data_IF_255471680231
#
_entry.id   IF_255471680231
#
_cell.length_a   1.000
_cell.length_b   1.000
_cell.length_c   1.000
_cell.angle_alpha   90.00
_cell.angle_beta   90.00
_cell.angle_gamma   90.00
#
_symmetry.space_group_name_H-M   'P 1'
#
loop_
_entity.id
_entity.type
_entity.pdbx_description
1 polymer ?
#
# COMPACT_ATOMS: atom_id res chain seq x y z
N UNK A 1 19.68 -1.35 -10.55
CA UNK A 1 18.45 -0.98 -9.70
C UNK A 1 17.13 -0.64 -10.66
N UNK A 2 16.31 -1.20 -10.23
CA UNK A 2 14.66 -0.58 -11.43
C UNK A 2 14.44 0.24 -10.54
N UNK A 3 13.83 1.13 -11.61
CA UNK A 3 13.15 2.31 -11.69
C UNK A 3 11.92 2.09 -10.75
N UNK A 4 11.16 1.51 -10.84
CA UNK A 4 10.09 1.25 -10.36
C UNK A 4 9.39 -0.13 -9.78
N UNK A 5 9.18 -0.35 -8.33
CA UNK A 5 8.32 -2.04 -8.21
C UNK A 5 7.59 -2.14 -7.18
N UNK A 6 6.40 -2.89 -7.82
CA UNK A 6 5.22 -3.28 -7.03
C UNK A 6 5.30 -4.64 -6.00
N UNK A 7 5.65 -4.29 -4.61
CA UNK A 7 5.62 -4.45 -3.20
C UNK A 7 4.41 -5.26 -2.96
N UNK A 8 4.14 -6.77 -3.11
CA UNK A 8 2.70 -7.74 -2.33
C UNK A 8 3.36 -7.94 -1.16
N UNK A 9 2.21 -7.08 -0.21
CA UNK A 9 2.41 -8.08 0.95
C UNK A 9 1.03 -8.94 1.39
N UNK A 10 1.58 -9.33 1.70
CA UNK A 10 0.66 -11.32 2.13
C UNK A 10 0.43 -11.78 3.77
N UNK A 11 1.53 -10.87 4.54
CA UNK A 11 0.90 -11.12 5.92
C UNK A 11 -0.20 -9.99 6.52
N UNK A 12 -0.45 -10.85 7.84
CA UNK A 12 -1.73 -10.77 8.59
C UNK A 12 -1.92 -9.40 8.35
N UNK A 13 -2.86 -7.89 7.96
CA UNK A 13 -2.70 -6.95 8.83
C UNK A 13 -2.17 -6.41 9.85
N UNK A 14 -2.25 -7.34 11.23
CA UNK A 14 -1.80 -6.86 12.69
C UNK A 14 -0.42 -7.07 12.77
N UNK A 15 0.44 -7.55 11.50
CA UNK A 15 1.83 -8.12 11.77
C UNK A 15 2.70 -7.20 10.10
N UNK A 16 2.17 -6.59 9.61
CA UNK A 16 2.27 -5.60 8.65
C UNK A 16 3.66 -4.25 9.44
N UNK A 17 2.75 -3.56 10.29
CA UNK A 17 3.38 -2.64 11.19
C UNK A 17 5.04 -3.05 11.93
N UNK A 18 4.64 -4.31 12.39
CA UNK A 18 5.54 -4.82 12.69
C UNK A 18 7.46 -5.39 12.03
N UNK A 19 7.06 -5.49 10.52
CA UNK A 19 7.65 -5.58 9.84
C UNK A 19 7.93 -4.82 8.43
N UNK A 20 6.92 -3.89 8.33
CA UNK A 20 6.93 -2.72 7.23
C UNK A 20 8.72 -1.76 6.75
N UNK A 21 9.33 -1.66 8.40
CA UNK A 21 10.66 -1.13 8.14
C UNK A 21 11.67 -1.63 7.24
N UNK A 22 11.89 -2.79 8.08
CA UNK A 22 12.55 -3.88 7.14
C UNK A 22 12.67 -4.26 5.69
N UNK A 23 10.73 -4.31 5.34
CA UNK A 23 10.21 -5.06 4.32
C UNK A 23 10.85 -3.39 2.94
N UNK A 24 10.61 -2.40 3.49
CA UNK A 24 10.75 -1.42 2.76
C UNK A 24 12.46 -0.63 2.73
N UNK A 25 13.52 -0.92 3.81
CA UNK A 25 14.71 -1.24 3.62
C UNK A 25 15.10 -2.35 2.62
N UNK A 26 14.68 -3.75 2.50
CA UNK A 26 15.03 -4.40 1.63
C UNK A 26 15.05 -4.51 0.53
N UNK A 27 13.65 -3.28 0.02
CA UNK A 27 13.26 -3.10 -1.23
C UNK A 27 14.18 -1.81 -1.92
N UNK A 28 14.60 -1.34 -1.13
CA UNK A 28 15.76 -0.28 -1.57
C UNK A 28 16.95 -0.69 -2.61
N UNK A 29 17.43 -1.79 -2.23
CA UNK A 29 18.19 -2.72 -2.69
C UNK A 29 17.64 -3.01 -3.98
N UNK A 30 16.27 -2.51 -4.35
CA UNK A 30 15.72 -3.38 -6.13
C UNK A 30 15.58 -1.94 -6.82
N UNK A 31 14.52 -0.95 -5.71
CA UNK A 31 13.79 -0.21 -6.39
C UNK A 31 14.61 2.14 -6.25
N UNK A 32 14.91 2.32 -6.89
CA UNK A 32 15.25 3.95 -7.12
C UNK A 32 14.25 5.09 -6.83
N UNK A 33 13.06 4.47 -7.49
CA UNK A 33 12.15 5.94 -7.63
C UNK A 33 10.88 5.79 -7.73
N UNK A 34 9.95 4.75 -7.68
CA UNK A 34 8.68 4.50 -7.06
C UNK A 34 8.12 3.20 -6.08
N UNK A 35 7.77 3.02 -5.47
CA UNK A 35 7.50 1.90 -4.80
C UNK A 35 6.25 1.72 -4.73
N UNK A 36 5.32 1.60 -5.72
CA UNK A 36 3.56 0.67 -4.89
C UNK A 36 3.59 -0.37 -3.91
N UNK A 37 2.68 -0.55 -2.89
CA UNK A 37 2.43 -1.41 -2.16
C UNK A 37 0.64 -1.78 -2.22
N UNK A 38 0.69 -3.05 -2.73
CA UNK A 38 -0.43 -3.90 -2.73
C UNK A 38 -0.46 -4.83 -1.21
N UNK A 39 -1.60 -5.03 -0.71
CA UNK A 39 -1.63 -5.19 0.86
C UNK A 39 -2.70 -6.45 0.28
N UNK A 40 -2.71 -7.55 -0.16
CA UNK A 40 -3.06 -8.96 0.33
C UNK A 40 -3.15 -9.99 1.44
N UNK A 41 -3.81 -9.98 2.30
CA UNK A 41 -3.80 -10.77 3.61
C UNK A 41 -4.09 -12.20 3.05
N UNK A 42 -3.33 -12.91 3.91
CA UNK A 42 -3.65 -14.25 3.87
C UNK A 42 -3.50 -15.23 2.29
N UNK A 43 -3.29 -14.30 1.24
CA UNK A 43 -3.13 -14.63 0.00
C UNK A 43 -1.53 -15.75 -0.03
N UNK A 44 -2.08 -17.23 -0.36
CA UNK A 44 -0.82 -18.00 -0.16
C UNK A 44 -0.65 -18.64 -1.89
N UNK A 45 -1.60 -18.34 -2.39
CA UNK A 45 -1.39 -18.62 -3.81
C UNK A 45 -1.53 -20.09 -4.01
N UNK A 46 -1.54 -20.44 -5.57
CA UNK A 46 -1.08 -22.21 -5.76
C UNK A 46 -2.35 -22.50 -6.86
N UNK A 47 -1.96 -23.51 -7.76
CA UNK A 47 -2.72 -23.56 -8.93
C UNK A 47 -3.96 -24.66 -7.90
N UNK A 48 -3.94 -25.08 -7.03
CA UNK A 48 -5.03 -26.06 -6.57
C UNK A 48 -6.25 -25.81 -5.49
N UNK A 49 -6.41 -24.32 -5.75
CA UNK A 49 -6.85 -23.25 -4.89
C UNK A 49 -7.63 -22.32 -5.93
N UNK A 50 -8.69 -22.75 -6.42
CA UNK A 50 -9.69 -22.34 -7.76
C UNK A 50 -10.20 -21.07 -7.09
N UNK A 51 -10.53 -20.44 -5.78
CA UNK A 51 -11.34 -19.72 -5.26
C UNK A 51 -9.98 -19.04 -4.52
N UNK A 52 -8.77 -18.58 -5.02
CA UNK A 52 -8.40 -17.56 -4.00
C UNK A 52 -7.38 -16.91 -5.31
N UNK A 53 -7.92 -16.06 -6.24
CA UNK A 53 -7.68 -15.42 -7.13
C UNK A 53 -6.95 -14.33 -6.70
N UNK A 54 -5.34 -13.66 -7.14
CA UNK A 54 -4.96 -12.56 -6.48
C UNK A 54 -5.65 -11.35 -6.57
N UNK A 55 -5.84 -10.32 -5.81
CA UNK A 55 -6.74 -9.27 -6.13
C UNK A 55 -7.88 -9.11 -5.60
N UNK A 56 -8.69 -10.71 -5.25
CA UNK A 56 -9.81 -11.29 -4.73
C UNK A 56 -10.26 -10.24 -3.33
N UNK A 57 -8.91 -10.21 -2.75
CA UNK A 57 -9.18 -9.97 -1.09
C UNK A 57 -10.54 -8.24 -1.24
N UNK A 58 -10.94 -7.85 -0.48
CA UNK A 58 -11.63 -6.75 -0.51
C UNK A 58 -12.74 -7.26 0.84
N UNK A 59 -12.07 -5.65 1.96
CA UNK A 59 -12.83 -5.46 2.46
C UNK A 59 -13.26 -4.00 3.12
N UNK A 60 -14.25 -3.52 3.97
CA UNK A 60 -14.24 -2.60 4.26
C UNK A 60 -13.25 -1.60 5.21
N UNK A 61 -12.94 -0.63 5.01
CA UNK A 61 -11.64 0.22 5.54
C UNK A 61 -12.18 0.10 7.17
N UNK A 62 -11.07 -0.26 7.66
CA UNK A 62 -11.03 -0.38 8.93
C UNK A 62 -10.35 0.49 9.81
N UNK A 63 -9.92 1.02 11.32
CA UNK A 63 -9.19 1.31 12.18
C UNK A 63 -7.60 0.94 11.60
N UNK A 64 -7.76 -0.67 11.58
CA UNK A 64 -6.18 -1.29 11.14
C UNK A 64 -5.98 -1.45 9.50
N UNK A 65 -6.54 -0.83 8.72
CA UNK A 65 -6.23 -0.82 7.36
C UNK A 65 -5.92 0.95 7.58
N UNK A 66 -6.46 2.00 8.41
CA UNK A 66 -6.00 3.02 8.13
C UNK A 66 -4.50 3.55 8.96
N UNK A 67 -4.66 2.64 10.24
CA UNK A 67 -2.86 2.34 11.11
C UNK A 67 -1.87 1.95 10.13
N UNK A 68 -2.20 0.54 9.43
CA UNK A 68 -1.28 -0.01 8.39
C UNK A 68 -1.08 0.98 7.73
N UNK A 69 -1.76 2.02 7.11
CA UNK A 69 -1.22 2.95 5.66
C UNK A 69 -0.69 3.72 6.31
N UNK A 70 -1.10 4.65 7.48
CA UNK A 70 -0.38 5.95 7.98
C UNK A 70 0.83 5.02 8.59
N UNK A 71 1.49 4.20 9.15
CA UNK A 71 2.71 3.39 9.25
C UNK A 71 3.28 3.10 7.84
N UNK A 72 3.15 2.89 7.15
CA UNK A 72 3.95 2.30 5.94
C UNK A 72 4.36 3.89 5.83
N UNK A 73 3.72 5.21 5.83
CA UNK A 73 4.27 6.34 5.01
C UNK A 73 4.97 6.90 6.24
N UNK A 74 4.48 6.79 7.55
CA UNK A 74 5.87 7.32 8.56
C UNK A 74 7.21 6.41 8.84
N UNK A 75 7.22 4.82 8.62
CA UNK A 75 8.28 4.13 8.29
C UNK A 75 9.18 4.70 6.60
N UNK A 76 8.28 4.94 5.52
CA UNK A 76 8.64 5.80 4.58
C UNK A 76 9.51 6.63 4.56
N UNK A 77 8.77 7.66 5.56
CA UNK A 77 9.93 8.74 5.65
C UNK A 77 10.73 8.57 6.06
N UNK A 78 11.61 7.80 7.58
CA UNK A 78 12.14 7.65 8.16
C UNK A 78 12.91 6.57 7.79
N UNK A 79 13.22 5.69 7.00
CA UNK A 79 13.81 4.72 6.55
C UNK A 79 13.88 4.72 4.41
N UNK A 80 13.07 5.21 4.26
CA UNK A 80 13.29 5.42 2.71
C UNK A 80 12.92 6.33 1.92
N UNK A 81 13.53 7.77 2.07
CA UNK A 81 12.89 8.87 2.01
C UNK A 81 13.03 9.56 1.01
N UNK A 82 13.88 8.90 -0.13
CA UNK A 82 14.33 8.88 -1.63
C UNK A 82 13.24 8.46 -2.34
N UNK A 83 12.45 7.34 -1.51
CA UNK A 83 11.55 6.00 -2.43
C UNK A 83 10.07 7.13 -2.20
N UNK A 84 9.09 7.27 -3.59
CA UNK A 84 8.05 7.46 -3.51
C UNK A 84 7.14 6.42 -3.65
N UNK A 85 7.03 5.97 -2.13
CA UNK A 85 6.30 5.03 -1.64
C UNK A 85 4.61 5.33 -2.00
N UNK A 86 3.86 4.54 -2.72
CA UNK A 86 2.60 4.63 -2.47
C UNK A 86 1.64 3.32 -2.66
N UNK A 87 1.04 3.57 -1.26
CA UNK A 87 -0.27 2.31 -0.76
C UNK A 87 -1.62 2.27 -2.15
N UNK A 88 -1.51 1.11 -1.98
CA UNK A 88 -2.59 0.65 -3.32
C UNK A 88 -3.96 0.55 -2.56
N UNK A 89 -5.29 1.46 -2.25
CA UNK A 89 -6.09 1.10 -1.85
C UNK A 89 -7.80 0.77 -2.35
N UNK A 90 -7.09 -0.48 -3.37
CA UNK A 90 -8.17 -0.32 -4.22
C UNK A 90 -9.17 -1.75 -3.56
N UNK A 91 -8.26 -2.47 -2.98
CA UNK A 91 -8.86 -3.47 -1.76
C UNK A 91 -9.86 -2.97 -0.72
N UNK A 92 -9.81 -1.87 -0.39
CA UNK A 92 -10.52 -1.63 1.15
C UNK A 92 -11.71 -0.17 0.55
N UNK A 93 -12.58 -1.05 0.30
CA UNK A 93 -13.68 -0.42 0.20
C UNK A 93 -14.88 -0.45 0.58
N UNK A 94 -16.11 0.35 0.85
CA UNK A 94 -17.09 -0.58 1.35
C UNK A 94 -18.27 -0.98 0.52
N UNK A 95 -17.90 -0.79 -0.63
CA UNK A 95 -18.92 -1.05 -1.71
C UNK A 95 -18.22 -2.08 -2.48
N UNK A 96 -18.55 -3.44 -2.55
CA UNK A 96 -18.06 -4.82 -3.90
C UNK A 96 -17.71 -3.94 -4.67
N UNK A 97 -16.63 -3.64 -5.49
CA UNK A 97 -16.43 -3.46 -6.72
C UNK A 97 -16.14 -4.53 -7.11
N UNK A 98 -16.08 -4.97 -8.77
CA UNK A 98 -16.39 -5.80 -9.71
C UNK A 98 -14.26 -5.79 -9.45
N UNK A 99 -13.75 -7.02 -9.35
CA UNK A 99 -12.46 -7.18 -9.63
C UNK A 99 -12.20 -6.44 -11.25
N UNK A 100 -11.56 -5.61 -10.94
CA UNK A 100 -11.13 -4.58 -12.43
C UNK A 100 -9.47 -4.39 -12.66
N UNK A 101 -9.40 -4.43 -13.29
CA UNK A 101 -7.56 -4.31 -13.87
C UNK A 101 -7.42 -2.94 -13.28
N UNK A 102 -6.18 -2.87 -12.31
CA UNK A 102 -5.86 -1.28 -11.66
C UNK A 102 -4.59 -1.03 -12.80
N UNK A 103 -4.65 0.12 -13.67
CA UNK A 103 -3.59 0.74 -13.99
C UNK A 103 -2.77 1.84 -13.36
N UNK A 104 -1.36 1.27 -13.36
CA UNK A 104 -0.59 2.12 -12.38
C UNK A 104 -0.14 3.05 -13.32
N UNK A 105 0.23 4.45 -12.60
CA UNK A 105 0.50 5.86 -13.52
C UNK A 105 1.91 5.26 -13.70
N UNK A 106 2.98 4.73 -13.46
CA UNK A 106 4.40 3.82 -14.02
C UNK A 106 4.01 2.94 -14.19
N UNK A 107 4.75 2.24 -15.25
CA UNK A 107 5.12 0.51 -14.95
C UNK A 107 6.28 0.47 -14.16
N UNK A 108 5.59 -0.89 -13.86
CA UNK A 108 6.99 -1.38 -12.94
C UNK A 108 7.64 -2.84 -13.41
N UNK A 109 8.88 -2.79 -12.72
CA UNK A 109 10.26 -3.69 -13.47
C UNK A 109 10.15 -5.29 -12.52
N UNK A 110 9.66 -5.13 -11.55
CA UNK A 110 9.99 -5.63 -10.04
C UNK A 110 8.70 -6.17 -9.71
N UNK A 111 8.49 -7.39 -9.19
CA UNK A 111 7.50 -7.39 -7.99
C UNK A 111 8.37 -8.12 -7.10
N UNK A 112 8.34 -7.58 -6.05
CA UNK A 112 9.01 -7.40 -4.50
C UNK A 112 7.84 -8.55 -3.56
N UNK A 113 7.92 -9.48 -2.56
CA UNK A 113 6.90 -10.20 -1.79
C UNK A 113 7.25 -10.68 -0.58
N UNK A 114 6.80 -10.53 0.22
CA UNK A 114 7.29 -11.42 1.54
C UNK A 114 6.66 -13.06 2.05
N UNK A 115 6.30 -13.19 0.74
CA UNK A 115 5.65 -14.42 0.46
C UNK A 115 6.55 -15.60 0.07
N UNK A 116 6.54 -16.76 -0.01
CA UNK A 116 7.47 -17.87 -0.91
C UNK A 116 6.42 -17.94 -2.24
N UNK A 117 7.17 -18.08 -3.11
CA UNK A 117 6.74 -17.90 -4.81
C UNK A 117 6.13 -19.16 -5.00
N UNK A 118 5.07 -19.39 -6.02
CA UNK A 118 4.49 -20.71 -6.63
C UNK A 118 4.38 -20.45 -8.22
N UNK A 119 4.45 -21.04 -9.00
CA UNK A 119 3.93 -20.84 -10.46
C UNK A 119 2.85 -20.61 -10.61
N UNK A 120 2.72 -19.14 -11.37
CA UNK A 120 1.71 -18.57 -12.06
C UNK A 120 1.67 -17.43 -10.59
N UNK A 121 2.65 -16.86 -9.98
CA UNK A 121 2.47 -15.65 -9.10
C UNK A 121 2.63 -14.79 -9.90
N UNK A 122 3.71 -14.74 -10.83
CA UNK A 122 3.71 -13.15 -11.84
C UNK A 122 2.56 -13.13 -12.31
N UNK A 123 1.58 -14.05 -13.10
CA UNK A 123 0.63 -14.20 -14.41
C UNK A 123 -0.37 -13.96 -13.29
N UNK A 124 -0.53 -13.86 -12.14
CA UNK A 124 -1.91 -13.60 -11.24
C UNK A 124 -1.72 -12.07 -10.99
N UNK A 125 -0.61 -12.12 -10.49
CA UNK A 125 -0.25 -10.05 -10.77
C UNK A 125 -0.62 -9.32 -11.72
N UNK A 126 -0.20 -9.84 -12.48
CA UNK A 126 -0.35 -9.25 -14.30
C UNK A 126 -1.79 -9.28 -14.28
N UNK A 127 -2.85 -9.91 -14.20
CA UNK A 127 -3.98 -10.32 -14.37
C UNK A 127 -4.35 -8.94 -13.78
N UNK A 128 -4.30 -8.64 -12.54
CA UNK A 128 -4.57 -7.16 -11.69
C UNK A 128 -3.90 -5.85 -12.39
N UNK A 129 -2.44 -6.13 -12.41
CA UNK A 129 -1.51 -5.02 -12.95
C UNK A 129 -0.85 -5.13 -14.10
N UNK A 130 -1.77 -4.94 -15.17
CA UNK A 130 -1.47 -5.52 -16.86
C UNK A 130 0.25 -4.57 -17.36
N UNK A 131 1.40 -5.41 -17.47
CA UNK A 131 2.62 -4.83 -17.93
C UNK A 131 2.35 -5.23 -19.64
N UNK A 132 3.52 -5.15 -20.11
CA UNK A 132 3.62 -5.52 -21.89
C UNK A 132 4.78 -6.61 -21.72
N UNK A 133 5.30 -6.92 -20.54
CA UNK A 133 6.96 -7.29 -19.97
C UNK A 133 6.59 -8.27 -18.75
N UNK A 134 6.70 -9.32 -18.65
CA UNK A 134 6.89 -10.00 -17.28
C UNK A 134 8.00 -9.60 -16.50
N UNK A 135 7.52 -9.11 -15.62
CA UNK A 135 8.66 -7.77 -13.91
C UNK A 135 9.58 -9.39 -13.48
N UNK A 136 10.59 -8.92 -12.98
CA UNK A 136 11.54 -9.81 -12.42
C UNK A 136 10.54 -10.10 -10.93
N UNK A 137 11.34 -10.92 -9.88
CA UNK A 137 10.30 -11.42 -8.79
C UNK A 137 11.35 -11.81 -8.49
N UNK A 138 10.87 -11.16 -6.79
CA UNK A 138 12.03 -11.54 -5.59
C UNK A 138 11.30 -11.35 -4.23
N UNK A 139 11.15 -12.35 -3.70
CA UNK A 139 11.12 -12.24 -2.20
C UNK A 139 12.31 -12.22 -1.44
N UNK A 140 11.52 -11.24 -0.44
CA UNK A 140 11.75 -10.17 0.63
C UNK A 140 12.21 -11.04 1.95
N UNK A 141 13.38 -11.20 2.89
CA UNK A 141 13.18 -11.44 3.74
C UNK A 141 13.26 -10.61 4.84
N UNK A 142 12.10 -10.28 5.98
CA UNK A 142 12.13 -9.70 7.04
C UNK A 142 13.03 -10.20 7.67
N UNK A 143 14.37 -9.37 7.88
CA UNK A 143 15.14 -10.20 9.00
C UNK A 143 15.00 -8.90 9.82
N UNK A 144 14.24 -9.26 11.37
CA UNK A 144 14.09 -8.84 12.07
C UNK A 144 14.98 -8.75 13.39
N UNK A 145 16.35 -8.82 12.60
CA UNK A 145 17.26 -9.28 13.54
C UNK A 145 18.25 -7.64 12.93
N UNK A 146 17.29 -6.80 13.99
CA UNK A 146 18.04 -5.27 14.41
C UNK A 146 16.95 -4.26 15.62
N UNK A 147 17.09 -4.53 16.70
CA UNK A 147 17.31 -2.92 17.15
C UNK A 147 15.91 -2.85 17.73
N UNK A 148 15.02 -2.51 19.33
CA UNK A 148 14.30 -2.30 19.53
C UNK A 148 13.64 -0.54 18.91
N UNK A 149 12.65 -0.39 18.38
CA UNK A 149 12.46 0.59 17.68
C UNK A 149 11.52 1.14 19.27
N UNK A 150 11.85 2.31 20.07
CA UNK A 150 11.28 2.86 21.01
C UNK A 150 9.65 3.01 20.46
N UNK A 151 8.70 2.28 20.81
CA UNK A 151 7.19 2.71 21.27
C UNK A 151 7.35 4.28 22.23
N UNK A 152 7.89 4.98 21.78
CA UNK A 152 7.52 6.48 22.31
C UNK A 152 6.13 7.29 21.13
N UNK A 153 4.88 6.21 21.80
CA UNK A 153 3.57 7.39 21.62
C UNK A 153 2.66 5.96 21.95
N UNK A 154 1.85 5.77 23.01
CA UNK A 154 1.01 4.97 23.48
C UNK A 154 -0.38 5.02 22.48
N UNK A 155 -0.64 3.91 21.71
CA UNK A 155 -2.00 4.21 21.38
C UNK A 155 -1.56 2.62 21.20
N UNK A 156 -2.50 1.76 22.36
CA UNK A 156 -2.56 0.50 22.34
C UNK A 156 -3.30 0.04 21.25
N UNK A 157 -2.69 -0.59 19.50
CA UNK A 157 -3.92 -0.69 18.73
C UNK A 157 -4.88 -1.40 19.09
N UNK A 158 -6.53 -1.17 19.17
CA UNK A 158 -7.59 -1.56 19.92
C UNK A 158 -7.37 -2.88 18.92
N UNK A 159 -7.42 -3.82 19.56
CA UNK A 159 -7.01 -5.16 18.78
C UNK A 159 -8.90 -5.56 18.13
N UNK A 160 -9.25 -4.60 18.57
CA UNK A 160 -11.29 -4.71 17.81
C UNK A 160 -10.79 -3.60 16.31
N UNK A 161 -11.14 -4.52 15.41
CA UNK A 161 -10.79 -3.97 14.24
C UNK A 161 -11.86 -3.65 13.50
N UNK A 162 -12.51 -2.31 14.03
CA UNK A 162 -13.81 -1.26 13.92
C UNK A 162 -13.47 -1.24 12.55
N UNK A 163 -14.36 -1.13 11.81
CA UNK A 163 -14.85 -0.60 10.39
C UNK A 163 -15.22 1.03 10.66
N UNK A 164 -14.68 1.75 9.82
CA UNK A 164 -14.81 3.37 9.38
C UNK A 164 -15.86 3.26 9.47
N UNK A 165 -16.22 4.07 9.81
CA UNK A 165 -17.21 5.43 8.93
C UNK A 165 -16.62 6.15 7.76
N UNK A 166 -18.08 5.90 6.38
CA UNK A 166 -18.07 6.41 5.41
C UNK A 166 -18.75 7.32 4.64
N UNK A 167 -18.56 8.11 3.79
CA UNK A 167 -19.00 9.35 2.99
C UNK A 167 -19.39 9.32 1.62
N UNK A 168 -20.61 9.40 0.75
CA UNK A 168 -20.41 9.43 -0.12
C UNK A 168 -19.70 10.66 -1.34
N UNK A 169 -19.32 11.58 -0.65
CA UNK A 169 -18.68 12.75 -0.92
C UNK A 169 -17.80 13.19 0.00
N UNK A 170 -16.52 13.37 -0.41
CA UNK A 170 -15.71 14.29 0.73
C UNK A 170 -14.69 15.26 -0.34
N UNK A 171 -14.44 16.12 0.47
CA UNK A 171 -14.11 17.35 0.36
C UNK A 171 -12.70 17.72 0.91
N UNK A 172 -11.65 18.22 0.02
CA UNK A 172 -10.15 18.61 0.70
C UNK A 172 -9.72 19.49 0.17
N UNK A 173 -8.96 20.58 0.98
CA UNK A 173 -7.61 21.09 -0.11
C UNK A 173 -6.80 21.99 0.75
N UNK A 174 -5.75 22.60 -0.10
CA UNK A 174 -4.65 23.07 0.69
C UNK A 174 -3.90 23.23 -0.57
N UNK A 175 -2.19 23.95 0.15
CA UNK A 175 -1.43 24.45 -1.45
C UNK A 175 -0.73 22.59 -1.93
N UNK A 176 -0.77 21.19 -0.61
CA UNK A 176 0.09 20.48 -1.12
C UNK A 176 1.61 20.79 -1.52
N UNK A 177 2.27 21.71 -1.11
CA UNK A 177 3.60 22.54 -1.37
C UNK A 177 4.25 21.01 -0.96
N UNK A 178 5.59 20.86 -1.70
CA UNK A 178 6.79 19.80 -1.26
C UNK A 178 5.80 18.74 -1.00
N UNK A 179 4.95 18.26 -1.59
CA UNK A 179 4.08 16.79 -2.00
C UNK A 179 5.20 15.60 -0.92
N UNK A 180 4.56 15.43 0.49
CA UNK A 180 5.56 14.46 1.22
C UNK A 180 4.63 13.61 1.69
N UNK A 181 5.12 12.73 2.79
CA UNK A 181 4.54 11.55 3.85
C UNK A 181 2.82 12.13 4.06
N UNK A 182 3.09 13.44 4.78
CA UNK A 182 1.64 13.90 5.30
C UNK A 182 0.49 14.04 4.25
N UNK A 183 1.24 14.69 3.20
CA UNK A 183 -0.28 14.55 2.06
C UNK A 183 -0.98 13.32 1.87
N UNK A 184 0.40 12.38 1.54
CA UNK A 184 -0.20 10.99 1.49
C UNK A 184 -1.20 10.59 2.14
N UNK A 185 -0.80 10.73 3.58
CA UNK A 185 -1.67 9.86 5.15
C UNK A 185 -2.93 10.90 4.92
N UNK A 186 -3.06 12.39 4.42
CA UNK A 186 -4.38 12.88 4.51
C UNK A 186 -5.39 12.01 3.27
N UNK A 187 -4.46 12.16 2.26
CA UNK A 187 -5.49 11.44 1.27
C UNK A 187 -5.85 10.31 1.33
N UNK A 188 -4.94 9.48 1.39
CA UNK A 188 -5.41 7.64 1.76
C UNK A 188 -6.60 7.89 2.56
N UNK A 189 -6.28 8.82 4.12
CA UNK A 189 -7.41 8.95 4.57
C UNK A 189 -8.84 9.13 4.10
N UNK A 190 -9.18 9.77 3.43
CA UNK A 190 -9.91 10.65 2.53
C UNK A 190 -10.54 9.21 1.45
N UNK A 191 -9.39 9.07 0.56
CA UNK A 191 -9.87 7.37 -0.20
C UNK A 191 -10.39 6.57 0.62
N UNK A 192 -10.10 6.18 1.97
CA UNK A 192 -10.45 5.09 3.09
C UNK A 192 -11.74 5.34 3.54
N UNK A 193 -12.49 6.93 3.71
CA UNK A 193 -13.67 7.50 4.13
C UNK A 193 -14.65 7.74 2.88
N UNK A 194 -14.16 7.28 1.55
CA UNK A 194 -15.28 8.03 0.60
C UNK A 194 -15.88 6.72 -0.11
N UNK A 195 -16.57 7.26 -0.88
CA UNK A 195 -17.80 5.77 -1.16
C UNK A 195 -17.99 6.18 -2.84
N UNK A 196 -17.92 7.55 -2.91
CA UNK A 196 -18.24 7.63 -4.83
C UNK A 196 -17.10 9.13 -5.11
N UNK A 197 -17.38 10.28 -4.41
CA UNK A 197 -16.41 11.11 -5.01
C UNK A 197 -15.34 11.58 -4.04
N UNK A 198 -14.52 12.43 -4.16
CA UNK A 198 -13.14 12.46 -3.68
C UNK A 198 -12.24 13.94 -4.50
N UNK A 199 -13.23 15.16 -3.48
CA UNK A 199 -12.66 16.30 -4.19
C UNK A 199 -11.72 16.42 -3.61
N UNK A 200 -10.14 16.90 -4.35
CA UNK A 200 -9.05 17.75 -3.77
C UNK A 200 -8.91 19.48 -4.97
N UNK A 201 -9.50 20.33 -3.79
CA UNK A 201 -8.99 21.72 -3.96
C UNK A 201 -7.30 21.95 -4.05
N UNK A 202 -6.57 21.79 -4.97
CA UNK A 202 -5.26 22.60 -4.81
C UNK A 202 -4.92 24.22 -5.53
N UNK A 203 -4.69 24.54 -4.08
CA UNK A 203 -4.50 26.45 -4.59
C UNK A 203 -3.74 26.81 -4.91
N UNK A 204 -3.36 27.70 -5.97
CA UNK A 204 -2.54 28.15 -6.95
C UNK A 204 -2.30 29.30 -6.50
N UNK A 205 -0.79 29.64 -6.93
CA UNK A 205 -0.86 31.32 -6.79
C UNK A 205 -0.42 31.97 -5.50
N UNK A 206 -0.01 32.98 -5.07
CA UNK A 206 0.39 33.86 -4.28
C UNK A 206 -0.64 33.53 -3.13
N UNK A 207 -1.13 33.32 -1.92
CA UNK A 207 -2.20 33.40 -0.91
C UNK A 207 -2.27 35.12 -0.31
N UNK A 208 -1.15 36.07 -0.63
CA UNK A 208 -1.05 37.07 0.46
C UNK A 208 -1.55 38.33 -0.96
N UNK A 209 -3.32 38.21 -0.66
CA UNK A 209 -3.28 40.01 -1.03
C UNK A 209 -3.36 40.92 -0.18
#
# INVERSE_FOLDING_TARGET
MFKCGLLILTSPLSKIPQCISALLSASMKYVSETLYIHIEPGWKGGPSLANQKFGSFQCRPTVLIRNVTTGVYANAASTCGQLDVRVLLSSFTAKQAPHSQQTLRRAYDIILTDHKLHAGFAEQVLEKYPLAIIPNVQVLEANTSLGGCHTESGDTLSTEDVPLGTYDYIALGGTFDRFHGGHKILLSEACLICDRFLTVGVTDGDMNA
#
